data_IF_814137155996
#
_entry.id   IF_814137155996
#
_cell.length_a   1.000
_cell.length_b   1.000
_cell.length_c   1.000
_cell.angle_alpha   90.00
_cell.angle_beta   90.00
_cell.angle_gamma   90.00
#
_symmetry.space_group_name_H-M   'P 1'
#
loop_
_entity.id
_entity.type
_entity.pdbx_description
1 polymer ?
#
# COMPACT_ATOMS: atom_id res chain seq x y z
N UNK A 1 -35.62 21.74 3.38
CA UNK A 1 -35.51 20.69 4.40
C UNK A 1 -34.55 20.56 3.33
N UNK A 2 -32.68 20.14 3.16
CA UNK A 2 -32.04 18.84 2.26
C UNK A 2 -32.21 17.85 3.03
N UNK A 3 -32.81 17.01 1.83
CA UNK A 3 -32.86 15.65 2.14
C UNK A 3 -31.36 14.73 3.33
N UNK A 4 -31.09 14.35 3.66
CA UNK A 4 -30.38 13.45 4.44
C UNK A 4 -29.49 12.87 2.94
N UNK A 5 -27.88 13.63 2.89
CA UNK A 5 -27.39 13.00 1.99
C UNK A 5 -27.17 11.50 2.48
N UNK A 6 -27.52 10.44 1.55
CA UNK A 6 -27.30 9.08 1.83
C UNK A 6 -25.60 8.76 2.22
N UNK A 7 -25.42 8.15 3.40
CA UNK A 7 -24.03 8.14 4.20
C UNK A 7 -23.00 7.49 2.92
N UNK A 8 -22.25 7.84 3.04
CA UNK A 8 -20.81 6.93 1.85
C UNK A 8 -20.75 5.74 2.47
N UNK A 9 -20.70 4.87 1.14
CA UNK A 9 -20.85 3.31 1.31
C UNK A 9 -19.17 2.97 1.50
N UNK A 10 -18.47 2.62 2.51
CA UNK A 10 -17.30 1.56 2.40
C UNK A 10 -17.28 0.81 2.56
N UNK A 11 -15.93 -0.40 1.76
CA UNK A 11 -15.96 -1.16 1.89
C UNK A 11 -14.50 -1.34 2.38
N UNK A 12 -14.36 -2.38 3.42
CA UNK A 12 -12.83 -2.55 4.15
C UNK A 12 -12.31 -4.01 3.12
N UNK A 13 -10.96 -4.12 2.85
CA UNK A 13 -10.29 -5.54 2.28
C UNK A 13 -9.20 -4.96 3.22
N UNK A 14 -8.55 -6.05 4.01
CA UNK A 14 -8.10 -6.31 5.42
C UNK A 14 -7.73 -7.98 6.16
N UNK A 15 -6.65 -8.55 5.57
CA UNK A 15 -6.77 -10.02 5.76
C UNK A 15 -6.32 -10.29 7.71
N UNK A 16 -6.29 -9.08 8.02
CA UNK A 16 -6.90 -9.09 9.68
C UNK A 16 -7.98 -8.71 10.72
N UNK A 17 -8.50 -9.63 10.08
CA UNK A 17 -10.17 -9.56 10.81
C UNK A 17 -10.04 -8.69 12.08
N UNK A 18 -9.38 -8.13 12.72
CA UNK A 18 -9.50 -7.73 14.15
C UNK A 18 -9.29 -6.31 14.02
N UNK A 19 -8.26 -5.97 13.48
CA UNK A 19 -8.12 -4.59 12.41
C UNK A 19 -9.69 -3.95 11.34
N UNK A 20 -10.00 -5.10 10.45
CA UNK A 20 -10.75 -4.90 9.92
C UNK A 20 -12.21 -4.49 10.59
N UNK A 21 -12.50 -4.82 11.66
CA UNK A 21 -13.70 -4.80 12.92
C UNK A 21 -13.43 -3.71 14.04
N UNK A 22 -12.29 -3.38 13.87
CA UNK A 22 -12.03 -1.78 14.69
C UNK A 22 -11.80 -0.89 13.38
N UNK A 23 -11.74 -0.84 12.81
CA UNK A 23 -12.20 0.22 11.45
C UNK A 23 -13.57 0.05 10.87
N UNK A 24 -14.82 -1.01 10.94
CA UNK A 24 -15.50 -1.16 10.77
C UNK A 24 -16.35 0.06 12.26
N UNK A 25 -16.07 -0.79 13.24
CA UNK A 25 -16.74 0.26 14.69
C UNK A 25 -16.30 1.77 14.41
N UNK A 26 -15.27 1.86 14.35
CA UNK A 26 -14.73 3.19 14.13
C UNK A 26 -15.35 4.10 13.21
N UNK A 27 -15.88 3.56 12.13
CA UNK A 27 -16.81 4.17 10.83
C UNK A 27 -18.13 4.34 10.57
N UNK A 28 -18.56 3.28 11.60
CA UNK A 28 -20.16 3.17 11.51
C UNK A 28 -20.75 4.48 11.81
N UNK A 29 -20.12 5.15 13.00
CA UNK A 29 -21.02 6.26 13.40
C UNK A 29 -21.61 7.37 12.31
N UNK A 30 -20.49 7.29 11.26
CA UNK A 30 -20.87 8.35 10.21
C UNK A 30 -20.76 8.11 8.96
N UNK A 31 -20.65 6.54 8.74
CA UNK A 31 -20.33 6.08 7.03
C UNK A 31 -20.96 4.98 7.24
N UNK A 32 -21.40 4.26 6.28
CA UNK A 32 -22.02 2.97 6.13
C UNK A 32 -20.77 1.80 5.71
N UNK A 33 -20.28 1.04 6.50
CA UNK A 33 -19.83 0.16 5.97
C UNK A 33 -20.48 -1.46 5.20
N UNK A 34 -19.97 -1.12 3.94
CA UNK A 34 -20.79 -2.15 3.56
C UNK A 34 -20.06 -3.78 3.40
N UNK A 35 -19.55 -4.06 3.62
CA UNK A 35 -18.52 -5.49 3.76
C UNK A 35 -17.27 -5.46 4.21
N UNK A 36 -17.11 -6.39 4.13
CA UNK A 36 -15.19 -6.58 4.67
C UNK A 36 -14.62 -7.40 3.74
N UNK A 37 -13.71 -7.46 2.79
CA UNK A 37 -13.06 -8.33 2.11
C UNK A 37 -11.55 -8.53 2.90
N UNK A 38 -11.01 -10.11 3.19
CA UNK A 38 -9.74 -10.59 3.79
C UNK A 38 -8.56 -11.28 2.45
N UNK A 39 -9.29 -11.09 0.75
CA UNK A 39 -8.10 -11.73 -0.02
C UNK A 39 -8.26 -10.30 -0.92
N UNK A 40 -7.20 -10.13 -1.85
CA UNK A 40 -7.17 -9.50 -3.15
C UNK A 40 -7.98 -9.81 -4.12
N UNK A 41 -8.02 -11.00 -4.18
CA UNK A 41 -9.06 -11.50 -5.88
C UNK A 41 -10.15 -11.22 -5.53
N UNK A 42 -11.13 -10.95 -4.45
CA UNK A 42 -12.48 -10.61 -4.28
C UNK A 42 -12.84 -9.77 -4.05
N UNK A 43 -11.64 -8.79 -4.48
CA UNK A 43 -12.09 -7.24 -3.95
C UNK A 43 -12.75 -6.75 -5.04
N UNK A 44 -12.64 -7.18 -6.57
CA UNK A 44 -13.35 -6.67 -7.52
C UNK A 44 -14.85 -6.89 -7.81
N UNK A 45 -15.26 -8.36 -7.60
CA UNK A 45 -16.26 -8.63 -6.92
C UNK A 45 -17.25 -7.88 -6.06
N UNK A 46 -16.22 -7.75 -4.97
CA UNK A 46 -17.12 -7.04 -3.72
C UNK A 46 -17.61 -5.57 -4.56
N UNK A 47 -17.01 -5.07 -5.05
CA UNK A 47 -16.87 -4.14 -5.40
C UNK A 47 -18.01 -3.44 -6.46
N UNK A 48 -18.47 -4.77 -7.37
CA UNK A 48 -19.10 -4.57 -7.88
C UNK A 48 -20.96 -5.16 -7.48
N UNK A 49 -20.62 -5.61 -5.81
CA UNK A 49 -21.68 -6.24 -5.52
C UNK A 49 -22.26 -5.10 -4.57
N UNK A 50 -21.15 -4.39 -3.69
CA UNK A 50 -21.68 -3.37 -2.69
C UNK A 50 -21.61 -2.07 -3.38
N UNK A 51 -21.42 -1.76 -4.32
CA UNK A 51 -21.42 -0.57 -5.17
C UNK A 51 -20.43 0.87 -3.95
N UNK A 52 -19.03 0.32 -3.35
CA UNK A 52 -18.88 1.32 -2.38
C UNK A 52 -18.63 2.78 -3.13
N UNK A 53 -18.54 3.58 -2.41
CA UNK A 53 -18.01 5.11 -2.78
C UNK A 53 -16.46 5.37 -2.16
N UNK A 54 -15.88 4.67 -0.98
CA UNK A 54 -14.57 4.43 -0.19
C UNK A 54 -14.31 3.39 -0.30
N UNK A 55 -13.14 2.72 -1.01
CA UNK A 55 -12.06 1.30 -0.53
C UNK A 55 -11.35 1.69 0.54
N UNK A 56 -11.41 1.46 1.57
CA UNK A 56 -10.35 0.80 2.63
C UNK A 56 -9.68 0.02 2.21
N UNK A 57 -8.10 0.19 1.71
CA UNK A 57 -7.02 -0.97 1.68
C UNK A 57 -6.34 -1.52 1.97
N UNK A 58 -6.00 -2.69 2.75
CA UNK A 58 -4.51 -2.91 2.82
C UNK A 58 -3.31 -3.35 1.43
N UNK A 59 -2.43 -3.07 1.58
CA UNK A 59 -1.29 -3.15 0.50
C UNK A 59 -0.84 -4.85 0.88
N UNK A 60 -1.14 -5.37 2.09
CA UNK A 60 0.05 -6.38 2.12
C UNK A 60 -1.24 -7.53 2.43
N UNK A 61 -1.97 -7.70 1.65
CA UNK A 61 -3.21 -8.95 1.34
C UNK A 61 -2.81 -10.15 0.59
N UNK A 62 -2.62 -11.30 1.45
CA UNK A 62 -2.30 -12.47 0.56
C UNK A 62 -3.23 -12.56 -0.95
N UNK A 63 -2.34 -13.21 -1.63
CA UNK A 63 -2.76 -13.83 -3.16
C UNK A 63 -2.43 -12.73 -4.11
N UNK A 64 -3.46 -11.22 -3.89
CA UNK A 64 -2.98 -10.12 -4.90
C UNK A 64 -2.83 -9.39 -3.61
N UNK A 65 -1.75 -8.30 -3.89
CA UNK A 65 -1.85 -6.95 -3.08
C UNK A 65 -2.39 -6.13 -3.61
N UNK A 66 -2.54 -5.08 -2.35
CA UNK A 66 -3.62 -4.28 -2.28
C UNK A 66 -3.52 -3.14 -3.90
N UNK A 67 -2.44 -2.65 -3.74
CA UNK A 67 -1.56 -1.80 -4.83
C UNK A 67 -2.13 -2.47 -6.34
N UNK A 68 -1.59 -3.55 -6.50
CA UNK A 68 -2.42 -4.19 -7.61
C UNK A 68 -3.83 -4.49 -7.80
N UNK A 69 -4.63 -4.66 -6.71
CA UNK A 69 -6.00 -5.07 -6.73
C UNK A 69 -7.05 -3.66 -6.76
N UNK A 70 -6.09 -2.77 -6.25
CA UNK A 70 -6.53 -1.24 -6.07
C UNK A 70 -6.59 -0.60 -7.34
N UNK A 71 -5.58 -1.24 -8.09
CA UNK A 71 -5.15 -0.71 -9.68
C UNK A 71 -5.97 -0.60 -10.74
N UNK A 72 -6.44 -1.96 -10.67
CA UNK A 72 -7.65 -2.83 -11.25
C UNK A 72 -9.08 -2.52 -11.21
N UNK A 73 -9.24 -1.76 -9.67
CA UNK A 73 -10.47 -1.44 -9.08
C UNK A 73 -10.86 0.24 -9.98
N UNK A 74 -9.22 0.76 -10.21
CA UNK A 74 -9.53 1.99 -10.50
C UNK A 74 -9.35 1.87 -12.23
N UNK A 75 -9.01 0.92 -13.07
CA UNK A 75 -8.87 1.04 -14.52
C UNK A 75 -10.55 0.89 -14.80
N UNK A 76 -11.25 0.18 -13.78
CA UNK A 76 -12.41 -0.06 -14.21
C UNK A 76 -13.85 0.87 -13.58
N UNK A 77 -13.29 1.50 -12.46
CA UNK A 77 -14.29 2.06 -11.87
C UNK A 77 -13.72 3.60 -11.07
N UNK A 78 -13.09 4.26 -11.81
CA UNK A 78 -11.77 5.19 -11.63
C UNK A 78 -12.69 6.15 -11.00
N UNK A 79 -14.48 6.58 -10.22
CA UNK A 79 -14.86 7.04 -9.32
C UNK A 79 -14.51 6.63 -8.07
N UNK A 80 -14.67 5.57 -7.65
CA UNK A 80 -14.00 4.97 -6.72
C UNK A 80 -12.94 5.64 -5.72
N UNK A 81 -13.22 5.96 -4.70
CA UNK A 81 -11.56 6.32 -3.78
C UNK A 81 -11.04 5.26 -3.27
N UNK A 82 -9.49 5.78 -3.15
CA UNK A 82 -9.51 4.18 -2.67
C UNK A 82 -8.40 5.30 -1.05
N UNK A 83 -8.65 4.66 -0.24
CA UNK A 83 -7.31 5.09 0.92
C UNK A 83 -6.78 3.89 0.99
N UNK A 84 -5.60 3.55 0.80
CA UNK A 84 -4.22 2.84 1.65
C UNK A 84 -4.74 2.67 2.91
N UNK A 85 -4.56 1.44 3.43
CA UNK A 85 -4.19 1.34 5.42
C UNK A 85 -3.25 0.74 5.44
N UNK A 86 -2.24 0.66 5.68
CA UNK A 86 -0.95 -0.15 6.51
C UNK A 86 -0.08 0.30 7.01
N UNK A 87 0.49 -0.87 7.80
CA UNK A 87 1.67 -0.32 8.70
C UNK A 87 2.92 0.00 7.60
N UNK A 88 3.62 0.09 6.32
CA UNK A 88 4.38 1.04 6.25
C UNK A 88 4.37 2.04 6.03
N UNK A 89 5.73 2.73 6.83
CA UNK A 89 6.37 4.08 6.62
C UNK A 89 6.99 4.55 5.32
N UNK A 90 7.30 3.80 4.60
CA UNK A 90 8.58 4.10 2.99
C UNK A 90 7.45 5.08 2.42
N UNK A 91 8.36 6.15 2.31
CA UNK A 91 7.88 7.58 1.17
C UNK A 91 7.52 6.59 -0.33
N UNK A 92 8.66 5.67 -0.54
CA UNK A 92 8.56 5.44 -2.12
C UNK A 92 6.82 4.37 -2.46
N UNK A 93 6.77 3.40 -1.41
CA UNK A 93 5.55 2.84 -1.70
C UNK A 93 4.43 3.80 -1.44
N UNK A 94 4.22 5.16 -0.34
CA UNK A 94 3.09 5.77 -0.69
C UNK A 94 2.87 6.49 -1.91
N UNK A 95 4.33 7.12 -2.69
CA UNK A 95 4.37 7.71 -3.92
C UNK A 95 3.75 7.17 -4.48
N UNK A 96 4.30 5.31 -4.84
CA UNK A 96 3.58 4.29 -5.60
C UNK A 96 1.60 4.30 -5.64
N UNK A 97 1.52 4.20 -4.32
CA UNK A 97 -0.29 4.28 -3.84
C UNK A 97 -1.01 5.60 -4.72
N UNK A 98 -0.33 6.50 -4.56
CA UNK A 98 -0.31 7.60 -5.60
C UNK A 98 -0.99 7.70 -6.78
N UNK A 99 0.27 7.14 -6.97
CA UNK A 99 0.47 7.21 -8.62
C UNK A 99 -0.50 5.92 -9.45
N UNK A 100 -0.68 5.12 -8.90
CA UNK A 100 -1.62 3.79 -8.97
C UNK A 100 -3.17 4.81 -9.04
N UNK A 101 -3.47 6.16 -8.32
CA UNK A 101 -4.81 6.47 -7.99
C UNK A 101 -5.32 6.26 -6.46
N UNK A 102 -4.84 6.49 -5.60
CA UNK A 102 -4.68 6.15 -4.28
C UNK A 102 -5.43 8.16 -3.96
N UNK A 103 -6.68 8.33 -3.15
CA UNK A 103 -7.05 9.18 -2.32
C UNK A 103 -6.53 9.88 -1.18
N UNK A 104 -5.75 8.68 -0.71
CA UNK A 104 -5.64 8.28 0.73
C UNK A 104 -4.44 7.38 1.27
N UNK A 105 -3.58 7.62 1.77
CA UNK A 105 -2.59 6.63 2.66
C UNK A 105 -2.64 7.38 4.29
N UNK A 106 -2.53 5.94 4.83
CA UNK A 106 -2.97 6.03 6.56
C UNK A 106 -2.12 4.87 6.65
N UNK A 107 -1.35 5.20 8.13
CA UNK A 107 -1.12 4.62 8.86
C UNK A 107 -1.95 3.28 9.76
N UNK A 108 -1.69 2.19 9.76
CA UNK A 108 -2.70 1.57 11.10
C UNK A 108 -2.23 1.55 12.38
N UNK A 109 -1.30 2.26 12.73
CA UNK A 109 -0.50 2.63 14.12
C UNK A 109 -1.11 4.03 14.15
N UNK A 110 -1.90 4.82 13.40
CA UNK A 110 -2.40 5.94 13.71
C UNK A 110 -3.84 5.63 13.49
N UNK A 111 -4.35 4.96 13.35
CA UNK A 111 -5.68 4.46 13.05
C UNK A 111 -7.04 4.77 13.42
N UNK A 112 -6.44 5.32 15.39
CA UNK A 112 -7.78 5.93 16.17
C UNK A 112 -7.89 7.12 15.78
N UNK A 113 -6.74 7.60 15.61
CA UNK A 113 -6.74 9.53 15.21
C UNK A 113 -7.13 10.14 14.06
N UNK A 114 -6.33 9.34 13.12
CA UNK A 114 -6.50 9.62 11.57
C UNK A 114 -7.32 8.92 10.62
N UNK A 115 -7.61 7.61 10.97
CA UNK A 115 -8.68 7.40 10.04
C UNK A 115 -9.94 7.88 9.50
N UNK A 116 -10.84 7.92 10.53
CA UNK A 116 -11.55 8.50 10.66
C UNK A 116 -11.55 10.37 9.81
N UNK A 117 -10.28 11.04 10.16
CA UNK A 117 -10.14 12.32 9.48
C UNK A 117 -9.71 11.88 7.88
N UNK A 118 -9.31 10.99 7.60
CA UNK A 118 -8.73 10.21 6.40
C UNK A 118 -10.03 10.14 5.50
N UNK A 119 -10.79 9.47 5.87
CA UNK A 119 -12.20 9.05 4.99
C UNK A 119 -13.25 10.54 5.35
N UNK A 120 -13.02 11.45 6.20
CA UNK A 120 -13.99 12.67 5.92
C UNK A 120 -13.35 13.35 4.63
N UNK A 121 -12.13 14.00 4.58
CA UNK A 121 -11.40 14.47 3.80
C UNK A 121 -11.37 13.55 2.15
N UNK A 122 -11.59 12.50 2.42
CA UNK A 122 -11.11 12.17 0.98
C UNK A 122 -12.86 11.77 0.65
N UNK A 123 -13.82 11.74 1.49
CA UNK A 123 -15.16 11.59 1.01
C UNK A 123 -15.59 13.32 0.55
N UNK A 124 -14.97 14.29 0.81
CA UNK A 124 -14.90 15.76 0.07
C UNK A 124 -14.21 15.61 -1.05
N UNK A 125 -13.15 14.69 -1.88
CA UNK A 125 -12.51 14.47 -2.85
C UNK A 125 -11.14 15.15 -2.34
N UNK A 126 -10.86 15.13 -1.12
CA UNK A 126 -9.32 15.66 -0.96
C UNK A 126 -8.48 14.55 -0.67
N UNK A 127 -7.23 14.63 -0.99
CA UNK A 127 -6.19 13.71 -0.70
C UNK A 127 -5.98 13.95 0.60
N UNK A 128 -5.21 12.81 1.12
CA UNK A 128 -5.12 12.81 2.35
C UNK A 128 -3.70 11.97 2.50
N UNK A 129 -3.10 12.31 3.22
CA UNK A 129 -1.19 11.36 3.29
C UNK A 129 -0.93 11.39 5.09
N UNK A 130 -0.84 10.80 5.92
CA UNK A 130 -0.64 10.19 6.82
C UNK A 130 1.28 11.31 7.79
N UNK A 131 0.74 12.18 8.85
CA UNK A 131 1.91 13.27 8.79
C UNK A 131 3.47 12.77 9.04
N UNK A 132 3.19 11.27 9.44
CA UNK A 132 4.58 10.53 9.43
C UNK A 132 5.19 10.37 8.22
N UNK A 133 4.21 9.38 7.01
CA UNK A 133 4.70 9.58 5.89
C UNK A 133 5.34 10.43 5.47
N UNK A 134 4.36 11.60 5.35
CA UNK A 134 5.15 13.14 4.53
C UNK A 134 6.25 13.73 5.08
N UNK A 135 6.17 13.47 6.65
CA UNK A 135 7.79 13.89 6.93
C UNK A 135 8.83 13.08 6.63
N UNK A 136 8.49 11.69 6.38
CA UNK A 136 9.74 10.73 5.77
C UNK A 136 9.96 11.15 4.50
N UNK A 137 8.80 11.42 3.48
CA UNK A 137 8.52 11.87 1.84
C UNK A 137 9.90 12.77 2.40
N UNK A 138 9.53 14.19 2.88
CA UNK A 138 10.44 15.60 2.74
C UNK A 138 11.47 15.34 3.04
N UNK A 139 11.97 14.28 4.12
CA UNK A 139 13.48 14.26 4.54
C UNK A 139 13.59 13.44 3.30
N UNK A 140 13.62 12.31 2.64
CA UNK A 140 13.95 11.73 1.54
C UNK A 140 13.99 12.91 0.62
N UNK A 141 13.09 13.79 -0.12
CA UNK A 141 13.19 14.24 -0.89
C UNK A 141 14.20 15.76 -0.90
N UNK A 142 14.29 16.15 0.39
CA UNK A 142 15.73 17.50 0.87
C UNK A 142 17.38 16.42 0.78
N UNK A 143 16.92 15.24 0.97
CA UNK A 143 18.43 14.17 0.99
C UNK A 143 18.64 13.89 -0.07
N UNK A 144 18.20 13.96 -1.07
CA UNK A 144 18.52 13.61 -2.55
C UNK A 144 18.57 14.21 -3.44
N UNK A 145 17.95 16.31 -3.26
CA UNK A 145 18.68 17.19 -3.90
C UNK A 145 18.47 17.78 -5.26
N UNK A 146 17.73 16.72 -6.29
CA UNK A 146 17.32 16.94 -7.78
C UNK A 146 16.33 16.07 -8.12
N UNK A 147 15.33 16.44 -8.98
CA UNK A 147 14.15 15.25 -9.85
C UNK A 147 14.70 14.23 -9.95
N UNK A 148 14.51 13.00 -10.13
CA UNK A 148 14.78 11.78 -10.13
C UNK A 148 14.58 12.07 -11.86
N UNK A 149 15.81 11.68 -12.75
CA UNK A 149 15.34 11.29 -13.85
C UNK A 149 15.68 9.70 -13.38
N UNK A 150 15.05 8.99 -14.64
CA UNK A 150 15.09 7.83 -14.56
C UNK A 150 15.70 6.86 -14.23
N UNK A 151 16.75 6.98 -13.47
CA UNK A 151 18.18 6.11 -13.03
C UNK A 151 17.26 4.64 -12.61
N UNK A 152 17.85 3.74 -13.13
CA UNK A 152 17.19 2.48 -12.85
C UNK A 152 18.05 1.99 -11.21
N UNK A 153 17.89 3.05 -10.09
CA UNK A 153 17.82 2.70 -8.63
C UNK A 153 17.62 1.97 -8.07
N UNK A 154 17.75 1.11 -7.53
CA UNK A 154 17.00 0.26 -6.08
C UNK A 154 17.18 0.98 -5.04
N UNK A 155 15.71 0.92 -4.50
CA UNK A 155 16.27 2.19 -3.21
C UNK A 155 16.88 1.28 -1.75
N UNK A 156 16.99 2.12 -0.71
CA UNK A 156 17.52 1.54 0.66
C UNK A 156 17.63 -0.25 0.80
N UNK A 157 15.91 0.13 0.80
CA UNK A 157 15.01 -0.95 1.46
C UNK A 157 14.90 -2.29 0.40
N UNK A 158 15.12 -2.48 -0.54
CA UNK A 158 15.43 -2.99 -1.89
C UNK A 158 17.22 -3.52 -1.65
N UNK A 159 17.94 -2.49 -1.93
CA UNK A 159 18.96 -2.73 -1.46
C UNK A 159 19.31 -3.89 -0.11
N UNK A 160 18.72 -3.72 0.58
CA UNK A 160 18.93 -4.48 2.37
C UNK A 160 18.63 -5.69 1.82
N UNK A 161 16.79 -5.83 1.14
CA UNK A 161 16.54 -6.73 0.86
C UNK A 161 17.24 -7.42 -0.04
N UNK A 162 17.87 -7.28 -1.14
CA UNK A 162 18.54 -7.95 -2.30
C UNK A 162 19.93 -8.77 -1.50
N UNK A 163 20.44 -7.96 -0.68
CA UNK A 163 21.55 -8.53 -0.08
C UNK A 163 21.16 -9.35 0.81
N UNK A 164 20.25 -9.24 1.72
CA UNK A 164 19.92 -10.39 2.44
C UNK A 164 19.49 -11.96 1.33
N UNK A 165 18.62 -11.77 0.41
CA UNK A 165 18.29 -12.95 -0.82
C UNK A 165 19.60 -13.12 -1.25
N UNK A 166 20.55 -12.06 -1.17
CA UNK A 166 21.78 -12.90 -2.33
C UNK A 166 22.80 -13.90 -0.86
N UNK A 167 22.77 -13.49 0.31
CA UNK A 167 22.92 -14.33 1.20
C UNK A 167 22.37 -15.81 1.39
N UNK A 168 21.36 -15.78 0.76
CA UNK A 168 20.39 -17.27 0.30
C UNK A 168 19.15 -17.33 1.69
N UNK A 169 18.98 -16.11 2.31
CA UNK A 169 17.51 -16.15 2.94
C UNK A 169 16.46 -16.14 2.52
N UNK A 170 15.09 -16.83 2.46
CA UNK A 170 14.05 -17.09 1.83
C UNK A 170 13.40 -15.73 2.41
N UNK A 171 12.34 -15.10 1.46
CA UNK A 171 11.63 -14.22 1.98
C UNK A 171 10.73 -14.76 3.13
N UNK A 172 10.45 -15.35 4.21
CA UNK A 172 9.95 -15.63 5.42
C UNK A 172 10.87 -15.10 5.75
N UNK A 173 12.21 -15.84 6.19
CA UNK A 173 13.25 -15.09 7.00
C UNK A 173 13.74 -14.08 6.67
N UNK A 174 14.18 -13.21 5.71
CA UNK A 174 14.17 -11.91 5.57
C UNK A 174 13.02 -10.77 6.27
N UNK A 175 12.03 -12.16 5.91
CA UNK A 175 10.74 -10.99 6.75
C UNK A 175 10.36 -10.52 8.21
N UNK A 176 11.21 -11.66 8.89
CA UNK A 176 11.63 -12.27 9.89
C UNK A 176 12.88 -11.04 10.40
N UNK A 177 13.64 -11.28 9.74
CA UNK A 177 14.73 -10.56 9.81
C UNK A 177 14.32 -8.68 10.03
N UNK A 178 13.76 -8.05 8.98
CA UNK A 178 13.90 -6.88 8.98
C UNK A 178 12.16 -6.34 9.73
N UNK A 179 11.94 -7.22 10.32
CA UNK A 179 10.21 -7.18 11.15
C UNK A 179 9.47 -6.66 10.12
N UNK A 180 9.27 -6.97 8.97
CA UNK A 180 8.16 -6.83 8.34
C UNK A 180 7.13 -8.28 7.65
N UNK A 181 6.15 -7.88 7.21
CA UNK A 181 5.50 -9.42 6.48
C UNK A 181 5.90 -10.06 5.05
N UNK A 182 6.15 -10.94 4.83
CA UNK A 182 6.63 -11.74 3.91
C UNK A 182 6.44 -11.21 2.51
N UNK A 183 4.81 -10.66 2.49
CA UNK A 183 4.54 -9.87 1.26
C UNK A 183 4.85 -8.45 1.00
N UNK A 184 5.72 -7.88 1.62
CA UNK A 184 6.00 -7.02 1.91
C UNK A 184 7.63 -7.25 1.00
N UNK A 185 8.27 -8.09 1.78
CA UNK A 185 9.64 -8.58 0.73
C UNK A 185 9.30 -8.74 -0.34
N UNK A 186 8.27 -9.73 -0.77
CA UNK A 186 7.72 -10.21 -2.20
C UNK A 186 6.86 -8.64 -2.85
N UNK A 187 7.14 -7.70 -2.62
CA UNK A 187 6.54 -6.53 -3.06
C UNK A 187 7.94 -5.82 -3.53
N UNK A 188 8.76 -5.66 -2.77
CA UNK A 188 9.86 -5.08 -2.49
C UNK A 188 10.98 -5.79 -3.91
N UNK A 189 10.94 -7.09 -3.70
CA UNK A 189 11.91 -7.80 -4.90
C UNK A 189 11.14 -7.66 -5.83
N UNK A 190 9.59 -8.05 -6.40
CA UNK A 190 9.48 -7.80 -7.70
C UNK A 190 9.44 -6.20 -8.52
N UNK A 191 9.30 -4.96 -7.29
CA UNK A 191 9.24 -3.97 -8.01
C UNK A 191 10.91 -3.93 -8.03
N UNK A 192 11.62 -4.38 -7.62
CA UNK A 192 13.02 -4.21 -8.04
C UNK A 192 13.42 -4.56 -9.04
N UNK A 193 13.04 -6.14 -8.97
CA UNK A 193 13.53 -6.85 -10.74
C UNK A 193 12.57 -6.17 -11.95
N UNK A 194 11.32 -5.29 -11.83
CA UNK A 194 10.91 -4.49 -12.27
C UNK A 194 11.56 -3.34 -12.78
N UNK A 195 12.60 -2.51 -11.74
CA UNK A 195 13.13 -1.27 -12.23
C UNK A 195 14.18 -1.62 -12.39
N UNK A 196 14.67 -2.77 -12.70
CA UNK A 196 16.21 -3.41 -12.94
C UNK A 196 15.77 -4.16 -14.58
N UNK A 197 14.69 -4.31 -14.65
CA UNK A 197 14.01 -5.37 -15.85
C UNK A 197 15.15 -6.15 -15.72
N UNK A 198 14.61 -6.94 -14.90
CA UNK A 198 15.11 -8.47 -14.37
C UNK A 198 13.78 -9.70 -14.56
N UNK A 199 14.34 -10.59 -15.12
CA UNK A 199 12.96 -12.02 -15.20
C UNK A 199 12.75 -12.80 -14.50
N UNK A 200 14.20 -13.10 -13.82
CA UNK A 200 14.40 -13.97 -13.07
C UNK A 200 14.63 -13.80 -11.87
N UNK A 201 14.61 -14.91 -10.58
CA UNK A 201 16.03 -14.72 -9.53
C UNK A 201 17.32 -14.75 -9.70
N UNK A 202 17.72 -15.76 -10.51
CA UNK A 202 18.75 -15.89 -11.27
C UNK A 202 19.89 -14.42 -11.75
N UNK A 203 18.81 -13.66 -12.48
CA UNK A 203 19.18 -12.57 -13.07
C UNK A 203 19.46 -11.18 -12.05
N UNK A 204 18.43 -11.00 -10.56
CA UNK A 204 18.74 -10.62 -9.67
C UNK A 204 19.83 -10.74 -8.51
N UNK A 205 19.92 -12.36 -8.62
CA UNK A 205 21.62 -12.37 -7.94
C UNK A 205 22.38 -12.43 -8.62
N UNK A 206 23.04 -12.18 -9.70
CA UNK A 206 23.54 -11.56 -10.94
C UNK A 206 23.29 -10.74 -10.61
N UNK A 207 23.11 -9.53 -10.76
CA UNK A 207 23.16 -7.88 -10.32
C UNK A 207 23.42 -8.04 -9.25
N UNK A 208 23.45 -8.57 -7.97
CA UNK A 208 23.82 -8.53 -6.75
C UNK A 208 25.24 -8.35 -6.35
N UNK A 209 25.16 -9.87 -7.00
CA UNK A 209 27.15 -9.84 -7.36
C UNK A 209 28.00 -8.99 -8.02
N UNK A 210 27.71 -8.51 -9.20
CA UNK A 210 28.22 -7.58 -9.86
C UNK A 210 28.23 -6.43 -8.92
N UNK A 211 27.48 -6.00 -8.12
CA UNK A 211 27.62 -4.56 -7.04
C UNK A 211 28.38 -5.03 -5.77
N UNK A 212 29.18 -6.38 -5.69
CA UNK A 212 30.04 -6.58 -5.05
C UNK A 212 28.99 -6.57 -3.35
N UNK A 213 27.54 -7.17 -3.15
CA UNK A 213 26.95 -7.05 -2.38
C UNK A 213 27.39 -8.17 -1.61
N UNK A 214 27.75 -9.01 -2.09
CA UNK A 214 28.21 -10.19 -1.17
C UNK A 214 29.88 -10.56 -1.45
N UNK A 215 30.53 -10.85 -0.43
CA UNK A 215 32.05 -11.34 -0.59
C UNK A 215 31.54 -12.96 -0.97
#
# INVERSE_FOLDING_TARGET
MREPRARARILIADDHQLMADACKQLLEPEFQVVGIVTDGRHLADAVTEFKPDIILLDIYMPRLNGLDAGEQVKKKKPMIKLIFFTMTLEADVAAEAFRRGASGYVLKQSAGTELLLAVRKVNRGERYLSPLVEKETVTFLLNRGQPLAPEKRITPRQSEILQLLAEGLSMKQIADVINVQPGTVAFHKYRMMETLNLRTNAELLGYALKRQMIS
#
